data_IF_767273773562
#
_entry.id   IF_767273773562
#
_cell.length_a   1.000
_cell.length_b   1.000
_cell.length_c   1.000
_cell.angle_alpha   90.00
_cell.angle_beta   90.00
_cell.angle_gamma   90.00
#
_symmetry.space_group_name_H-M   'P 1'
#
loop_
_entity.id
_entity.type
_entity.pdbx_description
1 polymer ?
#
# COMPACT_ATOMS: atom_id res chain seq x y z
N UNK A 1 -7.84 -30.54 -68.76
CA UNK A 1 -8.10 -30.31 -67.96
C UNK A 1 -8.04 -30.84 -66.64
N UNK A 2 -7.07 -29.70 -65.79
CA UNK A 2 -6.39 -30.50 -64.59
C UNK A 2 -7.09 -29.22 -63.55
N UNK A 3 -7.93 -30.15 -62.39
CA UNK A 3 -8.77 -29.31 -61.45
C UNK A 3 -7.80 -28.60 -60.38
N UNK A 4 -7.69 -27.70 -60.18
CA UNK A 4 -7.15 -27.03 -59.37
C UNK A 4 -8.05 -26.83 -58.05
N UNK A 5 -8.07 -27.86 -56.64
CA UNK A 5 -8.75 -27.54 -55.44
C UNK A 5 -7.92 -26.79 -55.02
N UNK A 6 -8.27 -25.38 -54.27
CA UNK A 6 -7.94 -24.57 -53.65
C UNK A 6 -8.39 -24.73 -52.14
N UNK A 7 -7.87 -25.47 -51.27
CA UNK A 7 -8.14 -25.77 -49.96
C UNK A 7 -8.01 -24.09 -48.74
N UNK A 8 -9.08 -23.71 -48.92
CA UNK A 8 -9.10 -22.40 -47.75
C UNK A 8 -9.16 -22.94 -46.54
N UNK A 9 -7.55 -23.15 -45.87
CA UNK A 9 -7.89 -22.72 -44.42
C UNK A 9 -8.15 -21.53 -43.82
N UNK A 10 -9.59 -21.69 -42.99
CA UNK A 10 -9.99 -20.45 -42.22
C UNK A 10 -9.35 -20.50 -41.13
N UNK A 11 -8.30 -19.71 -40.80
CA UNK A 11 -7.71 -19.63 -39.23
C UNK A 11 -8.86 -19.17 -38.59
N UNK A 12 -9.44 -19.30 -37.79
CA UNK A 12 -9.70 -19.14 -36.39
C UNK A 12 -9.38 -18.80 -35.41
N UNK A 13 -8.96 -17.25 -35.55
CA UNK A 13 -8.13 -16.51 -34.35
C UNK A 13 -9.38 -16.74 -33.22
N UNK A 14 -8.78 -17.50 -32.13
CA UNK A 14 -9.72 -17.19 -31.14
C UNK A 14 -8.87 -16.21 -30.05
N UNK A 15 -10.05 -15.16 -30.38
CA UNK A 15 -9.18 -13.92 -29.34
C UNK A 15 -9.48 -14.51 -27.39
N UNK A 16 -8.87 -14.67 -26.97
CA UNK A 16 -8.39 -14.72 -25.72
C UNK A 16 -8.35 -13.27 -24.81
N UNK A 17 -9.79 -13.07 -24.96
CA UNK A 17 -10.23 -11.53 -24.47
C UNK A 17 -9.81 -12.48 -22.69
N UNK A 18 -8.55 -12.04 -22.09
CA UNK A 18 -8.32 -11.49 -21.23
C UNK A 18 -9.32 -10.55 -20.19
N UNK A 19 -10.09 -10.66 -19.56
CA UNK A 19 -10.63 -9.91 -18.24
C UNK A 19 -9.67 -9.59 -17.30
N UNK A 20 -9.31 -8.45 -17.13
CA UNK A 20 -8.32 -8.06 -16.44
C UNK A 20 -9.47 -7.86 -15.62
N UNK A 21 -9.35 -8.32 -14.13
CA UNK A 21 -10.23 -7.70 -13.10
C UNK A 21 -9.38 -6.55 -12.48
N UNK A 22 -9.91 -5.54 -13.25
CA UNK A 22 -9.47 -3.89 -12.73
C UNK A 22 -9.71 -3.91 -11.06
N UNK A 23 -9.38 -4.69 -10.36
CA UNK A 23 -9.37 -4.52 -9.01
C UNK A 23 -8.88 -2.89 -8.72
N UNK A 24 -9.50 -1.62 -8.58
CA UNK A 24 -9.44 -0.32 -8.01
C UNK A 24 -8.38 -0.90 -6.68
N UNK A 25 -7.33 -0.22 -7.65
CA UNK A 25 -5.78 -0.30 -6.43
C UNK A 25 -6.52 0.64 -5.05
N UNK A 26 -6.88 0.11 -4.34
CA UNK A 26 -6.94 0.59 -3.12
C UNK A 26 -5.74 1.27 -2.64
N UNK A 27 -5.72 2.74 -2.59
CA UNK A 27 -4.53 3.80 -2.19
C UNK A 27 -5.14 3.89 -0.78
N UNK A 28 -4.14 4.64 -0.11
CA UNK A 28 -3.84 5.13 1.11
C UNK A 28 -3.88 6.77 0.64
N UNK A 29 -4.94 7.37 1.17
CA UNK A 29 -5.02 8.65 1.35
C UNK A 29 -3.87 9.67 1.26
N UNK A 30 -3.77 10.36 0.71
CA UNK A 30 -2.48 11.48 1.33
C UNK A 30 -1.21 11.04 0.64
N UNK A 31 -1.04 10.19 -0.14
CA UNK A 31 0.37 9.83 -0.79
C UNK A 31 0.83 10.89 -1.68
N UNK A 32 1.86 11.55 -1.38
CA UNK A 32 2.54 13.00 -2.18
C UNK A 32 3.50 12.14 -2.67
N UNK A 33 4.60 10.89 -2.43
CA UNK A 33 5.32 10.53 -3.40
C UNK A 33 5.23 9.04 -2.90
N UNK A 34 6.34 8.25 -3.56
CA UNK A 34 6.26 6.93 -3.61
C UNK A 34 7.62 6.71 -4.43
N UNK A 35 9.01 5.97 -3.50
CA UNK A 35 10.19 5.64 -4.42
C UNK A 35 10.74 4.26 -4.14
N UNK A 36 10.92 3.15 -4.89
CA UNK A 36 10.99 1.87 -4.72
C UNK A 36 12.91 1.98 -5.01
N UNK A 37 13.51 1.22 -4.16
CA UNK A 37 14.87 1.02 -4.32
C UNK A 37 15.21 -0.52 -4.28
N UNK A 38 15.87 -0.94 -5.33
CA UNK A 38 16.19 -2.17 -5.42
C UNK A 38 17.48 -2.70 -4.31
N UNK A 39 17.68 -3.08 -3.41
CA UNK A 39 18.72 -3.71 -2.42
C UNK A 39 20.07 -4.38 -2.71
N UNK A 40 19.39 -5.86 -3.25
CA UNK A 40 19.87 -6.94 -3.87
C UNK A 40 19.46 -7.69 -4.52
N UNK A 41 18.48 -6.99 -5.39
CA UNK A 41 17.94 -7.90 -6.25
C UNK A 41 16.66 -9.24 -5.67
N UNK A 42 16.77 -9.31 -4.12
CA UNK A 42 15.52 -10.12 -3.80
C UNK A 42 14.49 -8.99 -2.57
N UNK A 43 15.20 -8.06 -1.93
CA UNK A 43 14.77 -7.19 -1.45
C UNK A 43 14.55 -5.18 -1.87
N UNK A 44 13.22 -5.16 -1.53
CA UNK A 44 13.38 -3.40 -2.61
C UNK A 44 12.97 -2.51 -0.68
N UNK A 45 13.57 -1.27 -0.75
CA UNK A 45 13.58 -0.70 0.22
C UNK A 45 12.15 1.14 -0.68
N UNK A 46 10.99 0.39 0.50
CA UNK A 46 10.00 1.21 0.01
C UNK A 46 10.10 2.35 0.73
N UNK A 47 9.84 3.68 0.10
CA UNK A 47 9.94 5.41 0.53
C UNK A 47 8.57 5.75 0.55
N UNK A 48 7.74 6.12 1.19
CA UNK A 48 6.61 6.76 1.39
C UNK A 48 6.37 8.31 1.85
N UNK A 49 6.22 9.30 1.36
CA UNK A 49 5.69 10.20 1.94
C UNK A 49 3.74 10.57 2.05
N UNK A 50 3.54 11.09 3.04
CA UNK A 50 1.71 11.06 2.93
C UNK A 50 1.82 12.06 3.85
N UNK A 51 0.96 12.68 3.64
CA UNK A 51 0.16 13.72 4.25
C UNK A 51 -1.14 13.61 4.01
N UNK A 52 -1.61 13.51 5.41
CA UNK A 52 -3.48 13.52 5.76
C UNK A 52 -3.91 14.80 6.59
N UNK A 53 -5.08 15.36 6.95
CA UNK A 53 -5.18 15.97 7.53
C UNK A 53 -6.88 15.86 7.93
N UNK A 54 -7.63 15.89 9.04
CA UNK A 54 -8.74 15.69 9.64
C UNK A 54 -8.74 13.99 9.43
N UNK A 55 -8.16 12.99 9.97
CA UNK A 55 -7.91 11.85 10.43
C UNK A 55 -9.23 11.08 9.26
N UNK A 56 -8.78 11.20 8.09
CA UNK A 56 -8.99 10.03 7.61
C UNK A 56 -8.76 8.45 7.75
N UNK A 57 -10.17 7.72 7.83
CA UNK A 57 -10.01 6.40 8.49
C UNK A 57 -8.96 5.73 7.51
N UNK A 58 -8.02 5.36 7.71
CA UNK A 58 -6.80 4.61 7.10
C UNK A 58 -8.17 3.12 6.92
N UNK A 59 -8.22 2.51 5.90
CA UNK A 59 -8.89 1.50 5.92
C UNK A 59 -7.90 0.45 6.51
N UNK A 60 -8.75 -0.59 7.38
CA UNK A 60 -7.97 -1.59 7.98
C UNK A 60 -7.25 -2.73 7.22
N UNK A 61 -5.87 -2.75 7.81
CA UNK A 61 -4.80 -3.42 6.68
C UNK A 61 -3.56 -3.80 7.35
N UNK A 62 -2.80 -4.79 6.69
CA UNK A 62 -1.65 -4.53 7.44
C UNK A 62 -0.17 -4.76 6.61
N UNK A 63 0.96 -5.21 6.82
CA UNK A 63 2.07 -5.01 6.08
C UNK A 63 3.10 -6.40 6.07
N UNK A 64 2.93 -7.23 5.34
CA UNK A 64 3.90 -8.34 4.70
C UNK A 64 5.08 -7.96 5.11
N UNK A 65 5.85 -6.60 5.31
CA UNK A 65 6.91 -6.76 5.22
C UNK A 65 8.01 -6.91 6.56
N UNK A 66 8.89 -7.58 6.90
CA UNK A 66 9.64 -7.55 8.20
C UNK A 66 9.29 -6.41 9.04
N UNK A 67 8.81 -5.25 9.02
CA UNK A 67 8.61 -3.76 9.99
C UNK A 67 8.38 -2.70 8.68
N UNK A 68 7.93 -2.03 9.47
CA UNK A 68 7.72 -0.68 8.78
C UNK A 68 7.31 0.11 10.09
N UNK A 69 8.91 1.60 9.65
CA UNK A 69 8.96 2.54 10.38
C UNK A 69 7.97 3.31 9.53
N UNK A 70 7.25 4.30 10.50
CA UNK A 70 6.68 5.42 10.35
C UNK A 70 7.41 6.90 11.45
N UNK A 71 8.04 8.03 10.61
CA UNK A 71 8.02 8.60 11.09
C UNK A 71 7.73 10.13 10.77
N UNK A 72 7.20 10.92 11.63
CA UNK A 72 6.40 11.84 11.95
C UNK A 72 7.32 13.29 11.21
N UNK A 73 7.59 13.93 9.96
CA UNK A 73 7.60 14.25 9.75
C UNK A 73 7.41 16.61 10.35
N UNK A 74 5.94 16.37 9.97
CA UNK A 74 5.42 17.64 10.58
C UNK A 74 3.69 16.98 11.11
N UNK A 75 3.35 18.03 12.05
CA UNK A 75 2.62 17.79 12.34
C UNK A 75 2.42 16.63 13.98
N UNK A 76 1.10 15.72 13.96
CA UNK A 76 1.29 15.01 14.84
C UNK A 76 0.36 13.65 14.31
N UNK A 77 0.20 12.40 15.06
CA UNK A 77 -0.27 10.99 14.24
C UNK A 77 -0.07 10.15 15.67
N UNK A 78 -1.02 9.36 15.57
CA UNK A 78 -1.41 8.41 16.24
C UNK A 78 -1.10 6.74 16.28
N UNK A 79 -0.27 6.29 16.87
CA UNK A 79 -0.56 4.56 16.73
C UNK A 79 -0.63 3.93 17.62
N UNK A 80 -1.17 2.32 18.07
CA UNK A 80 -1.61 1.59 18.84
C UNK A 80 -0.27 0.01 18.75
N UNK A 81 0.50 0.98 17.83
CA UNK A 81 1.77 -0.53 17.98
C UNK A 81 2.19 -0.74 18.99
N UNK A 82 2.10 0.24 19.87
CA UNK A 82 3.30 -0.47 21.46
C UNK A 82 2.20 -1.20 22.43
N UNK A 83 0.98 -1.41 21.78
CA UNK A 83 -0.41 -1.92 22.60
C UNK A 83 -0.97 -0.86 23.12
N UNK A 84 -0.55 0.13 22.89
CA UNK A 84 -1.99 1.27 23.61
C UNK A 84 -1.67 2.64 22.74
N UNK A 85 -2.78 3.26 22.55
CA UNK A 85 -2.97 4.55 21.98
C UNK A 85 -1.66 5.64 22.24
N UNK A 86 -0.83 5.51 21.45
CA UNK A 86 -0.10 6.95 21.57
C UNK A 86 -0.13 7.50 20.56
N UNK A 87 0.11 9.32 20.84
CA UNK A 87 0.62 10.40 20.02
C UNK A 87 1.89 10.81 19.83
N UNK A 88 2.01 10.48 18.52
CA UNK A 88 3.64 11.14 18.29
C UNK A 88 3.71 12.39 17.73
N UNK A 89 4.74 13.24 17.55
CA UNK A 89 4.61 14.66 17.47
C UNK A 89 5.90 14.84 16.38
N UNK A 90 5.85 15.65 15.98
CA UNK A 90 6.90 15.88 14.39
C UNK A 90 8.58 15.65 15.55
N UNK A 91 9.48 14.90 14.35
CA UNK A 91 10.67 14.07 14.89
C UNK A 91 10.30 12.22 15.79
N UNK A 92 9.37 12.17 16.39
CA UNK A 92 8.79 10.98 16.61
C UNK A 92 8.69 10.09 15.34
N UNK A 93 8.99 8.78 16.21
CA UNK A 93 8.46 7.31 15.04
C UNK A 93 7.76 6.48 15.75
N UNK A 94 7.14 5.53 14.75
CA UNK A 94 6.83 4.03 15.62
C UNK A 94 7.24 3.48 14.43
N UNK A 95 7.38 1.80 14.99
CA UNK A 95 7.58 0.84 14.35
C UNK A 95 5.94 -0.58 14.54
N UNK A 96 5.96 -0.94 13.03
CA UNK A 96 4.93 -1.27 12.75
C UNK A 96 5.63 -2.86 12.66
N UNK A 97 5.17 -3.66 13.29
CA UNK A 97 5.87 -5.28 13.48
C UNK A 97 4.98 -5.98 11.84
N UNK A 98 5.61 -7.45 11.35
CA UNK A 98 4.92 -8.04 10.55
C UNK A 98 3.98 -8.18 10.72
N UNK A 99 2.62 -8.31 9.38
CA UNK A 99 1.56 -9.07 10.13
C UNK A 99 0.59 -8.29 10.77
N UNK A 100 1.46 -7.03 12.05
CA UNK A 100 0.29 -6.33 12.71
C UNK A 100 -1.25 -5.88 11.59
N UNK A 101 -2.21 -6.27 12.39
CA UNK A 101 -3.42 -5.71 11.72
C UNK A 101 -3.63 -4.23 12.48
N UNK A 102 -3.99 -3.40 11.70
CA UNK A 102 -4.35 -2.05 12.09
C UNK A 102 -4.91 -1.10 11.18
N UNK A 103 -5.63 0.13 11.60
CA UNK A 103 -6.62 0.73 10.71
C UNK A 103 -7.81 0.49 11.03
N UNK A 104 -8.74 1.28 10.73
CA UNK A 104 -10.40 1.09 10.92
C UNK A 104 -10.48 0.75 12.91
N UNK A 105 -9.56 1.20 13.43
CA UNK A 105 -10.25 0.88 14.83
C UNK A 105 -11.00 2.00 16.08
N UNK A 106 -11.82 1.65 15.89
CA UNK A 106 -12.99 2.29 16.35
C UNK A 106 -12.53 2.80 17.60
N UNK A 107 -12.21 2.70 18.52
CA UNK A 107 -11.17 3.19 19.70
C UNK A 107 -10.16 4.16 19.96
N UNK A 108 -10.04 4.63 18.32
CA UNK A 108 -8.89 6.05 17.92
C UNK A 108 -9.32 6.66 19.19
N UNK A 109 -8.05 7.54 19.79
CA UNK A 109 -8.46 8.70 20.69
C UNK A 109 -9.09 9.35 19.11
N UNK A 110 -9.87 10.29 19.69
CA UNK A 110 -10.26 11.87 18.65
C UNK A 110 -8.71 12.65 18.74
N UNK A 111 -8.53 12.85 17.66
CA UNK A 111 -6.99 14.19 17.68
C UNK A 111 -7.40 15.89 17.40
N UNK A 112 -8.67 16.05 17.07
CA UNK A 112 -9.56 17.23 16.95
C UNK A 112 -9.44 17.28 15.34
N UNK A 113 -10.65 17.85 15.06
CA UNK A 113 -10.73 18.22 13.33
C UNK A 113 -9.69 18.74 12.57
N UNK A 114 -8.80 19.83 13.17
CA UNK A 114 -7.35 20.67 12.20
C UNK A 114 -6.41 19.93 12.39
N UNK A 115 -6.37 18.41 13.22
CA UNK A 115 -4.93 17.89 12.88
C UNK A 115 -4.94 17.32 11.40
N UNK A 116 -2.90 17.91 11.52
CA UNK A 116 -2.48 17.36 9.79
C UNK A 116 -1.69 16.58 10.31
N UNK A 117 -1.07 15.18 9.80
CA UNK A 117 0.33 14.78 9.77
C UNK A 117 0.99 14.61 8.30
N UNK A 118 2.09 15.00 8.23
CA UNK A 118 2.99 14.58 7.43
C UNK A 118 4.30 12.92 7.98
N UNK A 119 3.82 12.64 7.04
CA UNK A 119 4.61 10.86 7.04
C UNK A 119 5.90 10.59 6.33
N UNK A 120 6.79 10.09 6.55
CA UNK A 120 7.68 9.43 6.27
C UNK A 120 7.28 8.04 6.35
N UNK A 121 7.14 6.98 5.54
CA UNK A 121 6.70 5.23 5.80
C UNK A 121 7.95 4.69 5.09
N UNK A 122 8.77 4.11 5.79
CA UNK A 122 10.03 3.39 5.27
C UNK A 122 9.66 2.05 5.66
N UNK A 123 9.75 0.89 4.25
CA UNK A 123 9.45 -0.47 4.92
C UNK A 123 10.55 -0.98 3.30
N UNK A 124 10.88 -2.66 4.02
CA UNK A 124 11.95 -3.21 3.51
C UNK A 124 11.03 -4.70 2.92
N UNK A 125 10.40 -5.15 2.18
CA UNK A 125 9.87 -6.14 1.51
C UNK A 125 10.77 -7.11 0.74
N UNK A 126 9.97 -8.35 0.10
CA UNK A 126 10.61 -8.98 -0.80
C UNK A 126 9.88 -8.40 -1.95
N UNK A 127 11.01 -8.68 -2.69
CA UNK A 127 10.50 -8.12 -4.51
C UNK A 127 9.71 -8.60 -5.03
N UNK A 128 8.74 -7.27 -5.49
CA UNK A 128 7.43 -8.00 -6.43
C UNK A 128 6.62 -8.19 -5.28
N UNK A 129 6.15 -8.25 -4.11
CA UNK A 129 5.33 -8.18 -3.52
C UNK A 129 4.79 -7.13 -2.79
N UNK A 130 3.47 -7.42 -2.42
CA UNK A 130 2.64 -6.57 -1.70
C UNK A 130 3.11 -5.77 -0.28
N UNK A 131 3.07 -4.19 -0.66
CA UNK A 131 3.77 -3.51 1.12
C UNK A 131 2.74 -3.47 1.60
N UNK A 132 1.71 -3.29 1.06
CA UNK A 132 0.26 -3.12 2.03
C UNK A 132 -0.97 -4.20 1.61
N UNK A 133 -1.59 -5.26 2.21
CA UNK A 133 -2.98 -6.09 2.40
C UNK A 133 -3.95 -5.52 2.75
N UNK A 134 -4.95 -4.90 2.33
CA UNK A 134 -6.17 -4.34 2.94
C UNK A 134 -7.20 -5.65 3.10
N UNK A 135 -8.03 -5.87 4.12
CA UNK A 135 -8.42 -6.48 4.95
C UNK A 135 -10.18 -6.15 4.69
N UNK A 136 -10.67 -6.79 3.77
CA UNK A 136 -12.62 -6.65 4.04
C UNK A 136 -13.52 -6.54 4.97
#
# INVERSE_FOLDING_TARGET
MKNLIILMCAFTFISNTSFAHDHAKQTFPGLISSELFDLDGKMDLHIERRKTCNQGTVAKHFHPAPGTLVYVLDGKSQSKSSGEWKTYESGEYWFERTDWVHGGEEDAPDMGADVCSDLLVIRVAEKGKDHTVFIK
#
